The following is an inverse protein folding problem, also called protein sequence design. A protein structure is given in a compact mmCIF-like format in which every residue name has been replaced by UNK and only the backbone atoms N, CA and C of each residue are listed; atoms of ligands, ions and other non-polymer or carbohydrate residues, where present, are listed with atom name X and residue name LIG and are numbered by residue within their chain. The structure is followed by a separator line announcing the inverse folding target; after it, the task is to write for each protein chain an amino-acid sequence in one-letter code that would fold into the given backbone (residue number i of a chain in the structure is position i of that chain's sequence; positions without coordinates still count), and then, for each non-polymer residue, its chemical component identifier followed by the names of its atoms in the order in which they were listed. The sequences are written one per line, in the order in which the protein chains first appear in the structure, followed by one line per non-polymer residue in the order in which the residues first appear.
data_IF_442648929972
#
_entry.id   IF_442648929972
#
_cell.length_a   1.000
_cell.length_b   1.000
_cell.length_c   1.000
_cell.angle_alpha   90.00
_cell.angle_beta   90.00
_cell.angle_gamma   90.00
#
_symmetry.space_group_name_H-M   'P 1'
#
loop_
_entity.id
_entity.type
_entity.pdbx_description
1 polymer ?
#
# COMPACT_ATOMS: atom_id res chain seq x y z
N UNK A 1 -15.16 -4.40 2.08
CA UNK A 1 -14.54 -5.11 1.25
C UNK A 1 -14.16 -6.32 1.95
N UNK A 2 -13.91 -7.93 1.36
CA UNK A 2 -14.13 -9.27 2.23
C UNK A 2 -13.33 -9.32 3.07
N UNK A 3 -11.58 -8.99 3.32
CA UNK A 3 -10.58 -9.12 3.99
C UNK A 3 -10.16 -10.94 3.61
N UNK A 4 -10.46 -11.44 2.92
CA UNK A 4 -10.46 -12.95 2.61
C UNK A 4 -8.56 -12.71 1.65
N UNK A 5 -7.99 -11.91 1.42
CA UNK A 5 -7.06 -12.09 0.61
C UNK A 5 -5.98 -11.13 1.41
N UNK A 6 -4.66 -11.56 1.61
CA UNK A 6 -3.45 -10.58 1.77
C UNK A 6 -2.10 -10.74 1.91
N UNK A 7 -1.17 -10.09 2.22
CA UNK A 7 0.06 -10.37 2.18
C UNK A 7 0.34 -11.24 3.35
N UNK A 8 0.83 -12.93 3.26
CA UNK A 8 1.78 -13.51 3.90
C UNK A 8 3.07 -13.65 4.25
N UNK A 9 3.82 -13.02 5.06
CA UNK A 9 5.35 -13.53 5.57
C UNK A 9 5.33 -14.23 6.22
N UNK A 10 5.80 -15.52 5.41
CA UNK A 10 6.64 -16.43 6.28
C UNK A 10 7.54 -16.34 7.23
N UNK A 11 8.76 -15.52 7.02
CA UNK A 11 9.51 -15.36 7.71
C UNK A 11 9.38 -13.93 8.55
N UNK A 12 10.50 -12.73 8.09
CA UNK A 12 10.07 -12.03 9.09
C UNK A 12 8.99 -10.62 7.96
N UNK A 13 8.41 -9.83 8.36
CA UNK A 13 7.57 -8.92 7.55
C UNK A 13 8.84 -7.69 7.05
N UNK A 14 8.63 -7.49 5.42
CA UNK A 14 9.51 -6.48 5.47
C UNK A 14 8.64 -4.95 4.47
N UNK A 15 8.21 -5.19 4.33
CA UNK A 15 6.71 -4.85 3.72
C UNK A 15 6.18 -3.28 4.93
N UNK A 16 5.30 -1.82 4.86
CA UNK A 16 4.76 -1.61 5.69
C UNK A 16 3.81 -1.59 5.98
N UNK A 17 3.09 -2.03 5.42
CA UNK A 17 1.14 -2.32 5.84
C UNK A 17 1.67 -4.14 6.53
N UNK A 18 2.37 -5.19 6.57
CA UNK A 18 2.30 -5.94 7.04
C UNK A 18 3.30 -6.00 8.34
N UNK A 19 3.83 -5.31 8.67
CA UNK A 19 5.07 -4.09 9.44
C UNK A 19 4.12 -3.84 10.90
N UNK A 20 2.72 -2.92 10.26
CA UNK A 20 2.02 -2.70 10.93
C UNK A 20 1.22 -3.30 11.32
N UNK A 21 0.78 -4.02 10.58
CA UNK A 21 -0.94 -5.29 11.34
C UNK A 21 -0.13 -6.39 12.59
N UNK A 22 0.81 -7.02 11.89
CA UNK A 22 2.01 -7.40 13.02
C UNK A 22 2.05 -6.85 14.19
N UNK A 23 3.01 -5.43 13.86
CA UNK A 23 2.59 -4.79 15.36
C UNK A 23 1.63 -5.05 16.16
N UNK A 24 0.03 -4.61 15.27
CA UNK A 24 -0.88 -4.09 16.08
C UNK A 24 -1.63 -5.71 17.09
N UNK A 25 -0.89 -6.32 16.73
CA UNK A 25 -1.61 -8.21 17.22
C UNK A 25 -0.74 -8.43 17.94
N UNK A 26 0.65 -8.04 18.38
CA UNK A 26 1.42 -8.57 18.96
C UNK A 26 2.50 -9.26 18.73
N UNK A 27 2.45 -9.65 17.34
CA UNK A 27 3.29 -10.55 16.87
C UNK A 27 5.17 -9.98 16.62
N UNK A 28 4.77 -8.40 16.58
CA UNK A 28 5.99 -7.66 16.27
C UNK A 28 5.83 -6.82 18.22
N UNK A 29 6.84 -6.78 18.75
CA UNK A 29 6.67 -5.93 20.24
C UNK A 29 6.69 -4.18 19.57
N UNK A 30 7.58 -4.31 18.98
CA UNK A 30 7.56 -2.45 18.18
C UNK A 30 8.20 -2.50 16.65
N UNK A 31 7.62 -1.54 16.05
CA UNK A 31 8.25 -1.33 15.18
C UNK A 31 9.02 -0.18 14.59
N UNK A 32 9.86 0.33 13.82
CA UNK A 32 10.65 1.09 13.64
C UNK A 32 10.33 1.84 12.17
N UNK A 33 10.30 3.28 12.21
CA UNK A 33 9.70 4.68 11.58
C UNK A 33 11.18 4.72 10.78
N UNK A 34 12.06 4.55 9.66
CA UNK A 34 13.02 4.98 9.35
C UNK A 34 13.32 6.59 9.07
N UNK A 35 13.67 7.18 9.39
CA UNK A 35 13.81 8.70 9.31
C UNK A 35 12.65 9.62 9.82
N UNK A 36 13.18 10.77 10.50
CA UNK A 36 12.25 11.70 10.55
C UNK A 36 12.76 13.18 10.06
N UNK A 37 13.72 13.11 9.27
CA UNK A 37 14.62 14.58 8.71
C UNK A 37 14.23 14.57 7.07
N UNK A 38 13.96 13.42 6.59
CA UNK A 38 13.25 13.75 4.75
C UNK A 38 12.72 15.09 4.73
N UNK A 39 12.92 15.81 3.59
CA UNK A 39 12.19 16.78 3.18
C UNK A 39 11.01 16.82 2.81
N UNK A 40 9.89 16.56 3.36
CA UNK A 40 8.68 15.94 2.75
C UNK A 40 7.91 16.65 3.99
N UNK A 41 6.57 16.42 4.03
CA UNK A 41 5.36 17.14 4.84
C UNK A 41 5.55 16.81 6.50
N UNK A 42 5.93 15.88 6.86
CA UNK A 42 6.04 15.44 8.04
C UNK A 42 7.48 14.42 8.36
N UNK A 43 8.44 14.75 7.44
CA UNK A 43 10.04 14.27 7.92
C UNK A 43 10.41 12.21 7.43
N UNK A 44 9.02 12.33 6.79
CA UNK A 44 9.05 10.72 7.03
C UNK A 44 8.97 10.26 5.14
N UNK A 45 9.19 8.78 4.55
CA UNK A 45 9.13 8.56 3.33
C UNK A 45 7.70 8.95 2.59
N UNK A 46 7.64 8.95 1.37
CA UNK A 46 6.57 9.15 0.90
C UNK A 46 6.51 8.16 0.02
N UNK A 47 5.14 7.01 -0.17
CA UNK A 47 4.86 6.21 -1.09
C UNK A 47 3.53 6.32 -1.32
N UNK A 48 3.83 5.27 -2.87
CA UNK A 48 2.18 5.41 -3.30
C UNK A 48 1.91 4.07 -3.41
N UNK A 49 0.99 3.94 -2.33
CA UNK A 49 -0.12 2.55 -1.99
C UNK A 49 -0.91 2.57 -2.57
N UNK A 50 -1.40 1.62 -3.12
CA UNK A 50 -2.57 1.41 -3.76
C UNK A 50 -3.24 -0.39 -3.02
N UNK A 51 -4.37 -0.17 -3.17
CA UNK A 51 -5.32 -1.14 -2.97
C UNK A 51 -4.93 -2.66 -3.60
N UNK A 52 -4.95 -3.89 -3.25
CA UNK A 52 -4.54 -4.80 -4.45
C UNK A 52 -6.07 -5.05 -5.04
N UNK A 53 -6.82 -4.59 -4.57
CA UNK A 53 -8.31 -4.89 -6.11
C UNK A 53 -7.92 -3.60 -6.61
N UNK A 54 -7.49 -2.72 -7.05
CA UNK A 54 -7.05 -1.93 -7.88
C UNK A 54 -6.46 -2.15 -9.01
N UNK A 55 -5.14 -2.86 -8.46
CA UNK A 55 -4.60 -3.82 -9.33
C UNK A 55 -4.93 -4.91 -9.78
N UNK A 56 -5.69 -5.46 -9.41
CA UNK A 56 -6.49 -6.57 -10.24
C UNK A 56 -7.17 -6.31 -11.30
N UNK A 57 -8.10 -5.13 -10.74
CA UNK A 57 -9.09 -4.37 -11.56
C UNK A 57 -8.25 -4.03 -12.87
N UNK A 58 -7.05 -3.25 -12.44
CA UNK A 58 -6.38 -2.59 -13.71
C UNK A 58 -5.96 -4.05 -14.88
N UNK A 59 -5.08 -5.17 -14.51
CA UNK A 59 -5.17 -6.41 -15.39
C UNK A 59 -6.50 -6.75 -16.19
N UNK A 60 -7.55 -6.87 -15.34
CA UNK A 60 -8.36 -6.99 -15.79
C UNK A 60 -8.73 -5.96 -17.11
N UNK A 61 -8.58 -4.62 -16.57
CA UNK A 61 -8.79 -4.07 -18.16
C UNK A 61 -7.80 -3.84 -19.22
N UNK A 62 -6.48 -4.33 -18.94
CA UNK A 62 -5.12 -4.49 -19.40
C UNK A 62 -5.35 -5.85 -20.55
N UNK A 63 -6.16 -6.92 -19.73
CA UNK A 63 -6.11 -7.48 -20.55
C UNK A 63 -7.33 -7.93 -21.76
N UNK A 64 -8.66 -7.38 -21.32
CA UNK A 64 -9.72 -6.96 -22.31
C UNK A 64 -9.36 -5.66 -23.23
N UNK A 65 -8.13 -4.55 -22.67
CA UNK A 65 -7.56 -4.13 -24.36
C UNK A 65 -7.08 -4.87 -24.81
N UNK A 66 -6.56 -5.54 -24.60
CA UNK A 66 -5.41 -6.65 -25.55
C UNK A 66 -6.29 -7.40 -26.30
N UNK A 67 -7.58 -8.11 -25.66
CA UNK A 67 -8.96 -9.18 -26.20
C UNK A 67 -9.64 -7.98 -27.27
N UNK A 68 -9.44 -6.94 -27.41
CA UNK A 68 -10.32 -5.98 -28.34
C UNK A 68 -9.50 -5.37 -29.38
N UNK A 69 -8.16 -6.00 -29.40
CA UNK A 69 -7.18 -5.30 -29.96
C UNK A 69 -7.02 -3.77 -30.00
N UNK A 70 -7.03 -3.17 -28.93
CA UNK A 70 -7.05 -1.89 -28.77
C UNK A 70 -5.50 -1.42 -28.85
N UNK A 71 -4.90 -2.29 -28.55
CA UNK A 71 -3.23 -2.22 -28.92
C UNK A 71 -2.63 -1.75 -29.71
N UNK A 72 -1.76 -0.65 -29.90
CA UNK A 72 -1.28 0.24 -31.23
C UNK A 72 0.65 -0.34 -31.46
N UNK A 73 0.64 -1.34 -30.51
CA UNK A 73 2.01 -1.95 -30.25
C UNK A 73 2.07 -3.37 -30.20
N UNK A 74 3.14 -4.24 -29.70
CA UNK A 74 3.29 -5.53 -28.90
C UNK A 74 3.51 -5.31 -28.16
N UNK A 75 3.68 -4.23 -27.12
CA UNK A 75 3.70 -4.23 -25.53
C UNK A 75 2.90 -2.29 -25.47
N UNK A 76 2.47 -2.16 -24.18
CA UNK A 76 2.40 -1.45 -23.66
C UNK A 76 2.88 -1.49 -22.01
N UNK A 77 3.19 0.01 -21.25
CA UNK A 77 3.15 -0.01 -20.30
C UNK A 77 2.59 0.92 -19.32
N UNK A 78 2.18 0.27 -17.94
CA UNK A 78 0.70 1.13 -16.95
C UNK A 78 1.78 1.50 -16.11
N UNK A 79 2.20 2.25 -15.54
CA UNK A 79 2.16 2.90 -14.13
C UNK A 79 0.83 2.55 -13.60
N UNK A 80 0.49 2.12 -12.32
CA UNK A 80 -0.36 1.97 -11.28
C UNK A 80 -0.15 2.49 -9.99
N UNK A 81 -0.72 3.45 -9.86
CA UNK A 81 -1.02 4.19 -8.36
C UNK A 81 -1.85 4.94 -8.19
N UNK A 82 -1.91 5.50 -7.07
CA UNK A 82 -3.28 6.75 -6.31
C UNK A 82 -2.77 8.27 -7.45
N UNK A 83 -1.46 8.35 -7.51
CA UNK A 83 -1.03 9.64 -8.17
C UNK A 83 -0.73 10.31 -6.82
N UNK A 84 -1.39 10.15 -4.97
CA UNK A 84 -1.26 10.87 -4.34
C UNK A 84 -0.11 10.41 -3.20
N UNK A 85 1.11 10.58 -3.08
CA UNK A 85 2.00 10.06 -2.25
C UNK A 85 1.46 10.27 -1.00
N UNK A 86 1.31 9.36 -0.01
CA UNK A 86 1.68 8.91 1.26
C UNK A 86 2.49 8.61 2.30
N UNK A 87 2.86 9.28 3.06
CA UNK A 87 3.73 9.65 4.08
C UNK A 87 3.82 7.90 5.18
N UNK A 88 4.85 7.62 5.82
CA UNK A 88 4.85 6.66 6.69
C UNK A 88 3.63 6.84 8.26
N UNK A 89 3.80 8.12 8.44
CA UNK A 89 3.06 8.52 9.66
C UNK A 89 1.65 8.77 9.24
N UNK A 90 1.19 8.74 7.82
CA UNK A 90 0.09 8.85 7.69
C UNK A 90 -0.21 7.57 7.43
N UNK A 91 0.44 6.64 7.02
CA UNK A 91 -0.45 5.03 6.93
C UNK A 91 -0.29 4.62 8.17
N UNK A 92 0.26 5.23 9.49
CA UNK A 92 0.11 4.81 10.32
C UNK A 92 -0.84 5.37 10.94
N UNK A 93 -1.28 6.45 10.92
CA UNK A 93 -2.18 7.22 11.53
C UNK A 93 -3.58 6.70 10.85
N UNK A 94 -3.77 6.54 9.93
CA UNK A 94 -5.02 5.90 9.02
C UNK A 94 -5.02 4.69 9.80
N UNK A 95 -4.13 3.65 9.87
CA UNK A 95 -4.29 2.28 10.59
C UNK A 95 -4.77 2.61 12.07
N UNK A 96 -4.13 3.19 12.89
CA UNK A 96 -4.62 3.34 13.76
C UNK A 96 -6.45 4.11 14.28
N UNK A 97 -6.62 5.13 13.10
CA UNK A 97 -7.81 5.11 12.94
C UNK A 97 -9.17 4.13 12.74
N UNK A 98 -8.79 3.13 11.70
CA UNK A 98 -9.57 2.09 10.79
C UNK A 98 -9.95 0.83 12.53
N UNK A 99 -8.42 0.89 13.02
CA UNK A 99 -8.26 -0.51 13.64
C UNK A 99 -8.69 -0.27 15.14
N UNK A 100 -8.59 1.41 15.69
CA UNK A 100 -8.86 1.78 17.05
C UNK A 100 -7.51 0.99 17.94
N UNK A 101 -6.28 0.83 16.95
CA UNK A 101 -5.56 0.07 18.05
C UNK A 101 -4.37 1.23 17.84
N UNK A 102 -3.58 1.57 18.80
CA UNK A 102 -2.47 2.41 19.30
C UNK A 102 -1.26 1.87 18.77
N UNK A 103 -0.22 1.92 17.81
CA UNK A 103 1.23 1.33 17.44
C UNK A 103 2.10 1.75 18.49
N UNK A 104 2.80 0.60 18.69
CA UNK A 104 4.00 0.54 19.35
C UNK A 104 5.21 1.15 18.38
N UNK A 105 5.73 2.19 17.98
CA UNK A 105 6.56 2.92 16.73
C UNK A 105 7.98 3.42 17.83
N UNK A 106 8.77 3.66 17.20
CA UNK A 106 9.97 4.71 17.34
C UNK A 106 10.61 5.22 16.34
N UNK A 107 10.74 5.90 16.25
CA UNK A 107 11.43 6.83 15.07
C UNK A 107 13.08 6.89 14.91
N UNK A 108 13.68 6.14 14.42
CA UNK A 108 15.08 5.85 13.84
C UNK A 108 15.39 6.66 12.83
N UNK A 109 16.98 6.28 12.73
CA UNK A 109 17.64 7.02 12.09
C UNK A 109 17.07 6.57 10.44
N UNK A 110 17.20 7.66 9.63
CA UNK A 110 17.22 7.68 7.99
C UNK A 110 17.98 6.72 7.67
N UNK A 111 17.50 5.76 6.71
CA UNK A 111 18.38 4.44 6.02
C UNK A 111 18.68 4.78 4.66
N UNK A 112 20.11 4.71 4.44
CA UNK A 112 20.80 4.63 3.34
C UNK A 112 20.34 4.35 2.22
N UNK A 113 19.92 5.19 0.80
CA UNK A 113 19.12 4.63 -0.19
C UNK A 113 18.27 4.42 -0.57
N UNK A 114 17.27 5.40 1.13
CA UNK A 114 15.50 5.39 1.01
C UNK A 114 15.51 6.26 -0.44
N UNK A 115 14.42 6.18 -1.18
CA UNK A 115 13.77 7.14 -1.92
C UNK A 115 12.90 8.25 -0.70
N UNK A 116 13.42 9.48 -1.31
CA UNK A 116 12.75 10.37 -0.93
C UNK A 116 11.15 10.60 -0.55
N UNK A 117 10.76 10.41 -1.84
CA UNK A 117 9.13 10.50 -2.17
C UNK A 117 9.12 9.54 -3.83
N UNK A 118 8.28 9.07 -3.56
CA UNK A 118 7.85 8.29 -5.35
C UNK A 118 6.38 7.97 -5.20
N UNK A 119 5.99 8.68 -6.15
CA UNK A 119 4.06 8.25 -6.31
C UNK A 119 4.33 7.93 -7.85
N UNK A 120 3.25 7.65 -9.12
CA UNK A 120 2.76 7.30 -9.92
C UNK A 120 2.08 8.61 -10.65
N UNK A 121 2.34 8.89 -11.93
CA UNK A 121 1.83 9.46 -13.06
C UNK A 121 0.26 8.69 -13.69
N UNK A 122 -0.48 8.85 -13.42
CA UNK A 122 -1.60 7.84 -13.73
C UNK A 122 -1.92 8.23 -15.11
N UNK A 123 -2.01 9.75 -15.10
CA UNK A 123 -2.30 10.07 -17.00
C UNK A 123 -2.73 8.79 -18.07
N UNK A 124 -1.51 8.29 -18.49
CA UNK A 124 -1.59 7.22 -18.98
C UNK A 124 -2.47 5.93 -19.45
N UNK A 125 -2.60 5.09 -17.91
CA UNK A 125 -3.64 4.37 -17.79
C UNK A 125 -5.16 4.80 -17.88
N UNK A 126 -5.44 5.94 -17.16
CA UNK A 126 -6.16 6.74 -16.85
C UNK A 126 -7.15 6.67 -18.39
N UNK A 127 -6.31 7.71 -19.36
CA UNK A 127 -6.80 7.33 -20.91
C UNK A 127 -6.63 6.38 -21.48
N UNK A 128 -6.35 5.38 -21.40
CA UNK A 128 -5.95 4.23 -22.20
C UNK A 128 -6.96 3.13 -21.75
N UNK A 129 -6.81 2.58 -20.35
CA UNK A 129 -7.77 1.85 -20.25
C UNK A 129 -8.75 2.20 -19.14
N UNK A 130 -8.98 3.60 -19.25
CA UNK A 130 -10.62 4.11 -18.61
C UNK A 130 -9.87 3.45 -17.04
N UNK A 131 -8.96 3.29 -16.23
CA UNK A 131 -8.83 3.20 -15.24
C UNK A 131 -8.29 4.15 -13.83
N UNK A 132 -9.28 4.18 -12.80
CA UNK A 132 -8.88 4.84 -11.82
C UNK A 132 -8.72 4.44 -10.69
N UNK A 133 -7.60 4.39 -9.32
CA UNK A 133 -7.98 3.60 -8.23
C UNK A 133 -9.35 4.35 -7.46
N UNK A 134 -10.04 2.99 -6.93
CA UNK A 134 -11.37 3.42 -6.45
C UNK A 134 -11.04 3.21 -4.54
N UNK A 135 -10.07 2.63 -4.22
CA UNK A 135 -10.41 2.48 -2.49
C UNK A 135 -8.91 3.06 -2.23
N UNK A 136 -9.42 4.25 -0.80
CA UNK A 136 -8.29 4.81 -0.38
C UNK A 136 -7.51 4.69 0.60
N UNK A 137 -6.76 5.01 1.44
CA UNK A 137 -5.92 4.38 2.59
C UNK A 137 -6.62 3.43 3.80
N UNK A 138 -7.20 4.76 3.65
CA UNK A 138 -7.96 3.50 5.19
C UNK A 138 -9.44 2.64 4.58
N UNK A 139 -9.61 2.16 3.44
CA UNK A 139 -10.11 1.09 2.83
C UNK A 139 -8.65 0.10 2.98
N UNK A 140 -7.50 0.60 2.68
CA UNK A 140 -6.53 -0.36 2.62
C UNK A 140 -6.39 -0.72 4.05
N UNK A 141 -5.76 -0.30 4.79
CA UNK A 141 -6.01 -0.50 6.13
C UNK A 141 -6.82 -1.40 6.61
N UNK A 142 -8.09 -1.07 6.63
CA UNK A 142 -9.14 -1.76 7.16
C UNK A 142 -9.18 -3.00 6.63
N UNK A 143 -8.62 -3.42 5.27
CA UNK A 143 -8.80 -4.80 4.69
C UNK A 143 -7.77 -5.62 4.98
N UNK A 144 -6.36 -4.91 5.06
CA UNK A 144 -5.42 -5.72 5.61
C UNK A 144 -5.73 -6.07 7.23
N UNK A 145 -5.84 -5.01 8.18
CA UNK A 145 -6.58 -5.31 9.64
C UNK A 145 -7.63 -6.47 9.44
N UNK A 146 -8.77 -6.78 8.84
CA UNK A 146 -9.82 -7.85 8.46
C UNK A 146 -8.70 -8.89 7.99
N UNK A 147 -7.74 -9.02 7.70
CA UNK A 147 -7.03 -10.39 6.89
C UNK A 147 -6.17 -10.79 7.98
N UNK A 148 -5.25 -9.64 8.95
CA UNK A 148 -4.74 -10.34 9.85
C UNK A 148 -5.51 -11.20 10.70
N UNK A 149 -6.95 -10.73 11.56
CA UNK A 149 -7.35 -10.68 12.19
C UNK A 149 -8.68 -12.52 12.01
N UNK A 150 -8.53 -12.42 10.49
CA UNK A 150 -9.12 -13.87 10.08
C UNK A 150 -7.85 -14.96 10.40
N UNK A 151 -6.66 -14.54 10.01
CA UNK A 151 -5.24 -15.34 10.07
C UNK A 151 -5.60 -15.88 11.80
N UNK A 152 -5.74 -14.84 12.72
CA UNK A 152 -5.77 -15.14 14.14
C UNK A 152 -7.18 -16.04 14.53
N UNK A 153 -7.78 -16.53 14.17
CA UNK A 153 -9.08 -17.29 14.05
C UNK A 153 -8.78 -19.05 13.97
N UNK A 154 -8.17 -19.08 12.36
CA UNK A 154 -7.43 -19.94 11.75
C UNK A 154 -6.62 -21.05 12.35
N UNK A 155 -6.34 -20.03 13.56
CA UNK A 155 -5.16 -21.48 14.30
C UNK A 155 -5.62 -21.64 15.83
#
# INVERSE_FOLDING_TARGET
MSGLTGELDINKPSNLVPIITNTAIGKLEKMYVHGSTYPTRDGTCIRDYVHVTDIAIAHIKALKYLIDKNNTSNFSIFNLGTGNGISVLEAIAAFEKVSEKKLNYSIGPNRPGDVIAIYSDNSFVEKTLNWIPKYNLEDMMSSAWKWELEQLKGK
#
